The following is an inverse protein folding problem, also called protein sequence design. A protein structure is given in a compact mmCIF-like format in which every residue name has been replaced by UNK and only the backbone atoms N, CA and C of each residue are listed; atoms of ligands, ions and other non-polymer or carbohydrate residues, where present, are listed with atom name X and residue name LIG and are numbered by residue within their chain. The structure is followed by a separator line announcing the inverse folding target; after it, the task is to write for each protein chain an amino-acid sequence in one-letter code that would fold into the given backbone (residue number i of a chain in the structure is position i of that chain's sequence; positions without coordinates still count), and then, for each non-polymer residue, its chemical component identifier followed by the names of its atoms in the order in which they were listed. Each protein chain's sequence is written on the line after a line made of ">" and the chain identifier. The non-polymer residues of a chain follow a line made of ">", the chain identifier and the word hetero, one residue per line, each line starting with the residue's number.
data_IF_919529172065
#
_entry.id   IF_919529172065
#
_cell.length_a   1.000
_cell.length_b   1.000
_cell.length_c   1.000
_cell.angle_alpha   90.00
_cell.angle_beta   90.00
_cell.angle_gamma   90.00
#
_symmetry.space_group_name_H-M   'P 1'
#
loop_
_entity.id
_entity.type
_entity.pdbx_description
1 polymer ?
#
# COMPACT_ATOMS: atom_id res chain seq x y z
N UNK A 1 -4.04 13.97 -31.84
CA UNK A 1 -2.86 14.56 -31.00
C UNK A 1 -2.14 13.86 -30.11
N UNK A 2 -1.29 13.85 -29.45
CA UNK A 2 -0.33 14.03 -28.12
C UNK A 2 0.89 14.31 -28.47
N UNK A 3 0.66 14.73 -26.79
CA UNK A 3 1.90 15.99 -26.53
C UNK A 3 3.80 14.90 -26.75
N UNK A 4 4.73 15.80 -27.12
CA UNK A 4 5.93 15.17 -27.00
C UNK A 4 6.18 15.57 -26.43
N UNK A 5 5.91 16.28 -25.09
CA UNK A 5 7.05 16.63 -24.51
C UNK A 5 6.40 15.41 -22.56
N UNK A 6 7.39 14.92 -22.27
CA UNK A 6 6.94 13.55 -21.13
C UNK A 6 6.38 14.58 -20.12
N UNK A 7 5.50 13.91 -19.20
CA UNK A 7 5.18 14.49 -18.13
C UNK A 7 6.02 14.26 -17.15
N UNK A 8 7.08 14.66 -16.51
CA UNK A 8 8.35 14.66 -15.29
C UNK A 8 7.60 14.67 -14.08
N UNK A 9 7.65 13.45 -13.13
CA UNK A 9 7.00 13.25 -11.90
C UNK A 9 8.69 12.80 -10.84
N UNK A 10 9.00 13.39 -9.80
CA UNK A 10 9.79 12.65 -8.82
C UNK A 10 8.96 11.63 -8.14
N UNK A 11 9.31 10.56 -8.06
CA UNK A 11 8.96 9.36 -7.25
C UNK A 11 8.87 9.69 -5.62
N UNK A 12 7.79 9.58 -4.90
CA UNK A 12 7.43 9.35 -3.57
C UNK A 12 8.03 8.04 -3.32
N UNK A 13 8.04 7.07 -4.09
CA UNK A 13 8.53 6.01 -3.28
C UNK A 13 9.60 5.22 -4.59
N UNK A 14 11.14 4.46 -3.66
CA UNK A 14 11.40 3.61 -4.60
C UNK A 14 12.42 2.65 -3.53
N UNK A 15 11.90 1.51 -4.10
CA UNK A 15 12.25 0.17 -3.71
C UNK A 15 13.04 -0.75 -4.36
N UNK A 16 14.28 -0.77 -3.84
CA UNK A 16 15.02 -1.48 -5.08
C UNK A 16 14.75 -3.06 -5.36
N UNK A 17 14.52 -3.60 -5.90
CA UNK A 17 14.52 -5.25 -6.11
C UNK A 17 13.22 -5.79 -5.89
N UNK A 18 12.40 -4.63 -5.87
CA UNK A 18 10.87 -5.05 -5.52
C UNK A 18 10.23 -4.40 -6.26
N UNK A 19 9.21 -5.85 -7.34
CA UNK A 19 8.46 -5.24 -8.48
C UNK A 19 7.00 -5.19 -7.87
N UNK A 20 6.66 -4.31 -8.04
CA UNK A 20 5.38 -3.48 -7.48
C UNK A 20 4.61 -3.98 -8.66
N UNK A 21 3.44 -4.43 -8.45
CA UNK A 21 2.14 -4.89 -9.60
C UNK A 21 0.85 -4.19 -9.52
N UNK A 22 0.58 -4.18 -8.61
CA UNK A 22 -0.81 -2.72 -8.13
C UNK A 22 -0.78 -1.77 -6.89
N UNK A 23 -1.37 -1.15 -7.12
CA UNK A 23 -0.97 0.14 -6.02
C UNK A 23 -3.06 0.68 -5.86
N UNK A 24 -3.24 1.02 -4.82
CA UNK A 24 -4.53 1.53 -4.31
C UNK A 24 -4.21 2.88 -3.07
N UNK A 25 -4.99 3.95 -2.80
CA UNK A 25 -4.61 4.79 -2.15
C UNK A 25 -6.08 5.26 -1.52
N UNK A 26 -6.04 5.52 -0.29
CA UNK A 26 -6.88 5.92 0.15
C UNK A 26 -6.32 6.71 1.50
N UNK A 27 -7.10 7.70 2.05
CA UNK A 27 -7.15 8.37 3.14
C UNK A 27 -7.90 8.21 4.30
N UNK A 28 -7.06 8.17 5.10
CA UNK A 28 -7.72 8.13 6.61
C UNK A 28 -7.52 8.82 7.32
N UNK A 29 -8.20 10.15 8.40
CA UNK A 29 -8.24 11.17 9.04
C UNK A 29 -7.18 12.26 8.16
N UNK A 30 -7.16 12.67 6.87
CA UNK A 30 -6.30 13.21 6.60
C UNK A 30 -4.81 12.92 6.19
N UNK A 31 -4.52 11.77 6.54
CA UNK A 31 -3.69 10.84 6.11
C UNK A 31 -3.31 10.09 5.10
N UNK A 32 -2.66 9.96 3.99
CA UNK A 32 -2.48 9.61 2.78
C UNK A 32 -2.08 7.85 3.26
N UNK A 33 -2.54 6.81 2.84
CA UNK A 33 -2.11 5.63 2.88
C UNK A 33 -2.20 4.62 1.57
N UNK A 34 -1.12 4.20 1.04
CA UNK A 34 -0.90 3.17 -0.04
C UNK A 34 -0.89 2.45 0.22
N UNK A 35 -1.62 1.32 -0.54
CA UNK A 35 -1.24 -0.21 -0.76
C UNK A 35 -0.51 -0.63 -1.84
N UNK A 36 0.33 -1.36 -1.91
CA UNK A 36 1.33 -1.96 -2.88
C UNK A 36 1.34 -3.29 -2.79
N UNK A 37 0.81 -3.96 -3.76
CA UNK A 37 0.89 -5.26 -4.17
C UNK A 37 2.41 -5.76 -5.06
N UNK A 38 3.12 -6.69 -4.35
CA UNK A 38 4.03 -6.88 -5.23
C UNK A 38 3.89 -8.28 -5.68
N UNK A 39 5.25 -8.29 -6.67
CA UNK A 39 5.11 -9.99 -7.95
C UNK A 39 5.32 -11.11 -7.10
N UNK A 40 6.12 -10.86 -5.38
CA UNK A 40 5.63 -12.25 -5.20
C UNK A 40 4.25 -12.31 -4.10
N UNK A 41 3.74 -11.83 -4.61
CA UNK A 41 2.22 -11.90 -3.39
C UNK A 41 2.03 -11.51 -2.00
N UNK A 42 2.75 -10.30 -1.67
CA UNK A 42 2.90 -9.65 -0.83
C UNK A 42 2.33 -7.93 -0.87
N UNK A 43 1.54 -7.68 0.09
CA UNK A 43 0.73 -6.35 0.20
C UNK A 43 1.68 -5.44 1.01
N UNK A 44 1.74 -4.28 0.70
CA UNK A 44 2.42 -3.21 1.90
C UNK A 44 1.80 -2.69 1.66
N UNK A 45 1.60 -1.67 2.85
CA UNK A 45 1.06 -0.35 3.35
C UNK A 45 1.97 0.90 3.86
N UNK A 46 1.86 1.87 3.53
CA UNK A 46 2.97 2.72 3.21
C UNK A 46 2.14 3.76 3.43
N UNK A 47 2.89 4.95 4.55
CA UNK A 47 1.90 6.18 4.76
C UNK A 47 2.79 7.28 3.66
N UNK A 48 2.06 8.43 2.95
CA UNK A 48 2.24 9.04 2.21
C UNK A 48 2.11 10.59 2.47
N UNK A 49 2.48 10.49 3.65
CA UNK A 49 2.26 12.17 4.53
C UNK A 49 3.55 12.93 4.67
N UNK A 50 3.36 13.79 5.23
CA UNK A 50 5.00 14.33 5.73
C UNK A 50 5.23 13.74 6.36
N UNK A 51 7.35 13.56 6.71
CA UNK A 51 8.03 12.68 7.56
C UNK A 51 7.78 11.17 6.93
N UNK A 52 7.34 11.08 6.03
CA UNK A 52 7.26 9.18 5.27
C UNK A 52 8.95 9.35 4.90
N UNK A 53 9.61 8.14 5.12
CA UNK A 53 10.42 7.58 4.40
C UNK A 53 10.39 7.00 3.54
N UNK A 54 9.08 6.46 3.12
CA UNK A 54 8.56 5.13 2.13
C UNK A 54 8.29 4.33 2.53
N UNK A 55 9.01 3.81 3.66
CA UNK A 55 9.20 2.32 4.53
C UNK A 55 7.42 1.65 4.70
N UNK A 56 7.19 0.90 4.10
CA UNK A 56 6.05 0.10 4.36
C UNK A 56 5.94 -0.13 6.11
N UNK A 57 5.01 0.38 6.65
CA UNK A 57 4.68 0.35 8.18
C UNK A 57 4.02 -1.39 8.62
N UNK A 58 3.85 -1.55 7.12
CA UNK A 58 3.47 -3.13 7.32
C UNK A 58 3.08 -3.81 6.40
N UNK A 59 3.12 -5.07 6.44
CA UNK A 59 3.16 -6.22 5.04
C UNK A 59 2.49 -7.14 5.42
N UNK A 60 2.20 -7.82 4.28
CA UNK A 60 0.92 -8.84 4.88
C UNK A 60 1.38 -9.93 3.73
N UNK A 61 1.44 -11.14 3.53
CA UNK A 61 1.74 -12.01 2.63
C UNK A 61 0.20 -12.61 2.48
N UNK A 62 0.15 -12.11 0.85
CA UNK A 62 -1.41 -12.89 0.40
C UNK A 62 -1.44 -14.24 -0.25
N UNK A 63 -0.87 -14.25 -1.08
CA UNK A 63 -0.36 -15.69 -1.50
C UNK A 63 1.00 -15.49 -1.86
N UNK A 64 1.80 -16.28 -1.08
CA UNK A 64 3.31 -16.24 -1.86
C UNK A 64 3.83 -16.58 -2.99
N UNK A 65 4.33 -16.60 -3.66
CA UNK A 65 4.29 -16.61 -5.36
C UNK A 65 3.56 -16.07 -6.00
N UNK A 66 2.68 -15.25 -6.05
CA UNK A 66 1.57 -15.52 -7.14
C UNK A 66 1.09 -14.11 -6.90
N UNK A 67 1.89 -12.72 -8.05
CA UNK A 67 1.38 -11.72 -8.20
C UNK A 67 0.39 -10.90 -7.89
N UNK A 68 0.27 -10.27 -6.86
CA UNK A 68 -0.73 -9.17 -6.53
C UNK A 68 -1.42 -8.38 -7.35
N UNK A 69 -2.72 -8.62 -8.08
CA UNK A 69 -3.71 -8.26 -9.39
C UNK A 69 -3.60 -6.82 -9.34
N UNK A 70 -3.56 -5.93 -10.21
CA UNK A 70 -3.97 -4.60 -10.23
C UNK A 70 -5.21 -4.24 -9.61
N UNK A 71 -6.06 -4.80 -9.56
CA UNK A 71 -7.27 -4.47 -9.21
C UNK A 71 -7.91 -5.07 -7.73
N UNK A 72 -7.30 -3.72 -7.44
CA UNK A 72 -6.91 -3.84 -6.03
C UNK A 72 -8.51 -2.65 -5.07
N UNK A 73 -9.68 -3.06 -4.72
CA UNK A 73 -11.05 -2.60 -4.52
C UNK A 73 -11.25 -2.60 -3.61
N UNK A 74 -11.07 -0.72 -2.57
CA UNK A 74 -12.14 -1.11 -1.27
C UNK A 74 -13.74 -1.12 -1.16
N UNK A 75 -14.30 -1.24 -0.32
CA UNK A 75 -15.29 -1.65 -0.15
C UNK A 75 -15.78 0.43 -0.02
N UNK A 76 -17.13 -0.07 0.19
CA UNK A 76 -17.94 0.92 0.23
C UNK A 76 -17.62 2.38 1.12
N UNK A 77 -17.01 1.56 2.37
CA UNK A 77 -16.81 2.03 3.71
C UNK A 77 -15.69 2.70 3.56
N UNK A 78 -14.63 1.71 2.89
CA UNK A 78 -13.44 2.08 2.67
C UNK A 78 -12.55 1.16 4.38
N UNK A 79 -13.41 0.18 4.73
CA UNK A 79 -12.81 -0.48 5.89
C UNK A 79 -12.62 -1.91 5.47
N UNK A 80 -12.50 -2.28 4.30
CA UNK A 80 -11.94 -3.56 3.65
C UNK A 80 -11.86 -3.28 2.67
N UNK A 81 -10.03 -3.65 1.91
CA UNK A 81 -9.36 -4.10 0.63
C UNK A 81 -9.54 -5.47 -0.09
N UNK A 82 -9.89 -5.33 -0.87
CA UNK A 82 -10.51 -6.70 -1.55
C UNK A 82 -8.96 -6.85 -2.51
N UNK A 83 -8.23 -7.92 -2.06
CA UNK A 83 -6.85 -7.95 -2.91
C UNK A 83 -7.12 -9.41 -4.15
N UNK A 84 -7.03 -9.18 -5.05
CA UNK A 84 -6.96 -10.89 -5.82
C UNK A 84 -5.54 -11.38 -6.41
N UNK A 85 -5.03 -12.44 -6.66
CA UNK A 85 -3.58 -13.16 -7.38
C UNK A 85 -4.28 -13.75 -8.38
N UNK A 86 -3.18 -14.25 -9.33
CA UNK A 86 -3.26 -14.78 -10.60
C UNK A 86 -4.01 -15.64 -10.67
N UNK A 87 -3.81 -16.35 -9.46
CA UNK A 87 -4.29 -18.23 -8.92
C UNK A 87 -5.68 -18.48 -8.01
N UNK A 88 -5.77 -17.21 -7.18
CA UNK A 88 -7.13 -17.10 -6.35
C UNK A 88 -7.82 -15.98 -5.91
N UNK A 89 -9.02 -16.10 -5.34
CA UNK A 89 -9.09 -14.82 -5.09
C UNK A 89 -9.26 -14.77 -3.40
N UNK A 90 -7.57 -14.68 -3.20
CA UNK A 90 -7.28 -14.20 -1.66
C UNK A 90 -8.48 -13.50 -1.07
N UNK A 91 -9.57 -14.06 -0.13
CA UNK A 91 -10.33 -13.33 0.74
C UNK A 91 -10.28 -11.83 1.39
N UNK A 92 -11.10 -11.05 1.74
CA UNK A 92 -11.04 -9.62 2.41
C UNK A 92 -10.03 -9.32 2.89
N UNK A 93 -9.26 -8.33 3.17
CA UNK A 93 -8.32 -8.10 3.89
C UNK A 93 -9.28 -6.56 4.79
N UNK A 94 -9.30 -7.06 6.20
CA UNK A 94 -9.70 -5.98 6.93
C UNK A 94 -8.42 -4.78 6.83
N UNK A 95 -8.88 -4.04 6.78
CA UNK A 95 -8.32 -2.81 6.40
C UNK A 95 -8.64 -2.20 8.03
N UNK A 96 -7.64 -2.97 9.29
CA UNK A 96 -7.10 -2.79 10.06
C UNK A 96 -6.41 -1.21 9.80
N UNK A 97 -7.65 -0.20 9.83
CA UNK A 97 -7.47 1.28 9.18
C UNK A 97 -7.80 1.99 10.83
N UNK A 98 -6.78 2.73 11.29
CA UNK A 98 -7.02 3.58 12.33
C UNK A 98 -7.18 2.83 14.06
N UNK A 99 -6.97 1.27 14.16
CA UNK A 99 -6.99 0.81 15.61
C UNK A 99 -5.84 0.37 15.78
N UNK A 100 -4.83 0.46 15.47
CA UNK A 100 -3.33 0.09 15.97
C UNK A 100 -2.48 1.55 15.42
N UNK A 101 -2.64 2.65 15.88
CA UNK A 101 -1.86 3.39 16.02
C UNK A 101 -1.29 3.37 17.79
N UNK A 102 -1.28 2.39 18.44
CA UNK A 102 -1.09 2.02 19.91
C UNK A 102 -0.15 1.11 19.91
N UNK A 103 0.77 1.57 19.72
CA UNK A 103 2.01 0.77 20.84
C UNK A 103 2.08 -0.58 20.39
N UNK A 104 2.98 -0.83 19.50
CA UNK A 104 3.93 -2.58 19.31
C UNK A 104 5.78 -2.28 19.34
N UNK A 105 6.53 -1.27 19.83
CA UNK A 105 7.38 -1.12 20.33
C UNK A 105 8.62 -0.84 19.59
N UNK A 106 9.18 0.44 19.26
CA UNK A 106 10.84 1.00 18.83
C UNK A 106 10.68 1.74 17.81
N UNK A 107 10.92 3.12 18.58
CA UNK A 107 11.56 4.23 18.39
C UNK A 107 11.25 4.83 16.69
N UNK A 108 10.74 6.15 17.18
CA UNK A 108 10.66 6.96 16.25
C UNK A 108 9.61 8.50 16.67
N UNK A 109 9.64 9.85 16.44
CA UNK A 109 9.97 10.68 17.30
C UNK A 109 8.58 11.82 16.70
N UNK A 110 7.53 11.07 17.41
CA UNK A 110 6.21 11.76 17.04
C UNK A 110 5.51 11.99 18.53
N UNK A 111 6.00 12.26 19.69
CA UNK A 111 5.62 12.83 20.77
C UNK A 111 6.31 14.23 20.92
N UNK A 112 5.14 15.47 21.18
CA UNK A 112 5.53 16.41 21.49
C UNK A 112 4.27 17.87 20.30
#
# INVERSE_FOLDING_TARGET
>A
MASRVPLEATPVLEWPGVQLTAVAVTMEDGHTIAFLGDSQGQLHRVYLGPGSDGHPYSTQSIQPGSAVSRDLTFDGAFEHLYVMTQSTVSGRQELAAGRDLGLGLGQGPVCG
#
